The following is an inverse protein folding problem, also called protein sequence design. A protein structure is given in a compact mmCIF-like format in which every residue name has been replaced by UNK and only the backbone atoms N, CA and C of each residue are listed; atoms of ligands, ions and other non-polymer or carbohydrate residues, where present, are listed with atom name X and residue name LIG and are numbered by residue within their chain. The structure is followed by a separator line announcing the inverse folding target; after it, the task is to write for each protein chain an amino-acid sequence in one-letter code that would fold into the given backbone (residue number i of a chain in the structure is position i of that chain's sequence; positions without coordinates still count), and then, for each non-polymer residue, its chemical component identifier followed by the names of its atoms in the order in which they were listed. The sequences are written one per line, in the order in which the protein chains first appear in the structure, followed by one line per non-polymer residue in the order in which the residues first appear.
data_IF_010719597594
#
_entry.id   IF_010719597594
#
_cell.length_a   1.000
_cell.length_b   1.000
_cell.length_c   1.000
_cell.angle_alpha   90.00
_cell.angle_beta   90.00
_cell.angle_gamma   90.00
#
_symmetry.space_group_name_H-M   'P 1'
#
loop_
_entity.id
_entity.type
_entity.pdbx_description
1 polymer ?
#
# COMPACT_ATOMS: atom_id res chain seq x y z
N UNK A 1 45.10 0.89 -32.03
CA UNK A 1 43.65 0.91 -32.78
C UNK A 1 42.87 0.30 -32.44
N UNK A 2 41.46 0.03 -31.97
CA UNK A 2 41.11 1.10 -31.68
C UNK A 2 40.18 0.92 -30.47
N UNK A 3 40.35 1.02 -28.81
CA UNK A 3 39.51 1.15 -28.21
C UNK A 3 38.07 1.66 -28.29
N UNK A 4 36.89 0.82 -28.42
CA UNK A 4 35.85 1.19 -28.17
C UNK A 4 35.32 1.60 -26.51
N UNK A 5 35.19 2.63 -26.33
CA UNK A 5 34.46 3.30 -25.32
C UNK A 5 32.97 3.16 -25.23
N UNK A 6 32.31 1.79 -24.77
CA UNK A 6 30.75 1.67 -25.03
C UNK A 6 30.17 2.43 -24.03
N UNK A 7 30.15 3.53 -24.99
CA UNK A 7 29.08 4.78 -24.18
C UNK A 7 27.76 4.22 -23.36
N UNK A 8 27.76 4.10 -22.17
CA UNK A 8 26.77 3.51 -21.52
C UNK A 8 25.88 4.20 -21.79
N UNK A 9 24.65 3.57 -22.61
CA UNK A 9 23.14 4.25 -22.57
C UNK A 9 22.54 4.07 -21.82
N UNK A 10 21.64 4.82 -20.98
CA UNK A 10 20.51 4.49 -20.03
C UNK A 10 19.62 4.16 -20.91
N UNK A 11 18.76 3.31 -20.18
CA UNK A 11 17.67 2.55 -20.80
C UNK A 11 16.94 3.46 -20.48
N UNK A 12 16.23 4.04 -21.86
CA UNK A 12 15.04 4.70 -22.13
C UNK A 12 13.88 4.19 -21.45
N UNK A 13 13.32 5.73 -20.61
CA UNK A 13 12.68 5.91 -20.20
C UNK A 13 11.23 4.78 -20.06
N UNK A 14 10.85 4.05 -19.73
CA UNK A 14 9.51 3.45 -19.31
C UNK A 14 8.53 4.71 -19.27
N UNK A 15 7.47 4.87 -19.97
CA UNK A 15 6.33 5.86 -20.34
C UNK A 15 6.60 6.46 -18.67
N UNK A 16 6.97 7.35 -17.77
CA UNK A 16 7.07 8.06 -16.72
C UNK A 16 5.80 8.17 -16.59
N UNK A 17 4.79 7.66 -15.67
CA UNK A 17 3.65 7.87 -14.71
C UNK A 17 3.80 9.44 -14.77
N UNK A 18 2.81 10.28 -15.60
CA UNK A 18 2.92 11.61 -15.64
C UNK A 18 2.67 12.22 -14.05
N UNK A 19 4.53 12.69 -13.53
CA UNK A 19 4.26 13.21 -12.18
C UNK A 19 3.02 13.92 -11.54
N UNK A 20 2.15 14.72 -11.88
CA UNK A 20 0.73 14.98 -11.90
C UNK A 20 -0.21 13.90 -11.45
N UNK A 21 -0.54 12.93 -12.03
CA UNK A 21 -1.39 11.70 -11.71
C UNK A 21 -0.50 11.21 -10.34
N UNK A 22 0.14 10.28 -10.63
CA UNK A 22 0.60 9.78 -9.83
C UNK A 22 0.62 10.25 -8.18
N UNK A 23 0.71 12.01 -8.05
CA UNK A 23 1.12 12.48 -6.89
C UNK A 23 -0.34 12.94 -6.31
N UNK A 24 -1.73 12.96 -7.84
CA UNK A 24 -3.01 13.06 -7.60
C UNK A 24 -3.34 12.46 -6.88
N UNK A 25 -2.93 10.41 -7.29
CA UNK A 25 -3.63 9.59 -6.35
C UNK A 25 -2.81 9.64 -5.24
N UNK A 26 -1.87 10.14 -4.97
CA UNK A 26 -0.88 9.76 -3.58
C UNK A 26 -1.54 11.03 -2.77
N UNK A 27 -2.17 12.11 -3.17
CA UNK A 27 -2.69 12.78 -2.59
C UNK A 27 -4.10 12.29 -1.78
N UNK A 28 -5.11 11.56 -2.76
CA UNK A 28 -6.14 11.03 -2.61
C UNK A 28 -6.11 9.72 -1.50
N UNK A 29 -5.05 9.12 -1.47
CA UNK A 29 -4.96 7.82 -0.58
C UNK A 29 -4.59 8.51 0.74
N UNK A 30 -3.63 9.59 0.86
CA UNK A 30 -3.47 10.46 1.96
C UNK A 30 -4.91 11.14 2.44
N UNK A 31 -5.57 11.54 1.78
CA UNK A 31 -6.91 12.17 2.11
C UNK A 31 -8.13 11.34 2.88
N UNK A 32 -7.92 9.65 1.91
CA UNK A 32 -8.69 8.75 2.46
C UNK A 32 -8.19 8.01 3.48
N UNK A 33 -7.24 7.91 4.30
CA UNK A 33 -6.49 7.28 5.28
C UNK A 33 -6.65 8.40 6.31
N UNK A 34 -6.86 9.45 6.44
CA UNK A 34 -7.79 10.75 7.35
C UNK A 34 -9.13 10.31 7.99
N UNK A 35 -10.11 9.99 6.73
CA UNK A 35 -10.97 10.22 6.54
C UNK A 35 -11.33 8.23 7.90
N UNK A 36 -10.50 7.91 8.14
CA UNK A 36 -10.91 6.89 8.89
C UNK A 36 -10.78 7.06 9.93
N UNK A 37 -11.43 6.26 10.70
CA UNK A 37 -11.27 6.62 12.48
C UNK A 37 -10.30 5.93 12.96
N UNK A 38 -9.41 6.85 14.40
CA UNK A 38 -8.27 6.52 14.66
C UNK A 38 -7.87 4.76 14.83
N UNK A 39 -8.96 4.37 15.47
CA UNK A 39 -9.06 2.86 15.70
C UNK A 39 -9.01 1.98 14.41
N UNK A 40 -9.72 2.35 13.30
CA UNK A 40 -8.93 1.67 12.29
C UNK A 40 -7.53 1.89 11.42
N UNK A 41 -7.29 2.89 11.51
CA UNK A 41 -6.00 3.72 11.25
C UNK A 41 -5.20 2.88 12.00
N UNK A 42 -5.39 3.17 13.18
CA UNK A 42 -4.09 2.10 13.98
C UNK A 42 -4.24 0.60 13.64
N UNK A 43 -5.13 -0.44 13.55
CA UNK A 43 -5.43 -1.42 12.97
C UNK A 43 -4.98 -1.79 11.69
N UNK A 44 -4.56 -0.62 10.65
CA UNK A 44 -4.10 -0.70 9.42
C UNK A 44 -2.70 -0.88 9.83
N UNK A 45 -2.26 -0.03 10.39
CA UNK A 45 -0.94 0.69 10.90
C UNK A 45 -0.14 -0.67 11.45
N UNK A 46 -0.54 -0.98 12.08
CA UNK A 46 0.37 -2.03 12.69
C UNK A 46 0.36 -3.20 11.79
N UNK A 47 0.27 -3.73 10.62
CA UNK A 47 0.25 -4.50 9.53
C UNK A 47 1.13 -3.99 8.58
N UNK A 48 0.55 -3.04 8.19
CA UNK A 48 0.70 -2.24 6.70
C UNK A 48 2.38 -1.47 6.96
N UNK A 49 2.60 -0.55 8.07
CA UNK A 49 3.56 0.24 8.64
C UNK A 49 4.48 -0.89 9.36
N UNK A 50 4.04 -1.28 10.62
CA UNK A 50 4.79 -2.25 11.25
C UNK A 50 5.01 -3.78 11.02
N UNK A 51 4.50 -3.68 10.25
CA UNK A 51 4.43 -5.46 9.58
C UNK A 51 4.16 -6.29 10.59
N UNK A 52 3.53 -6.39 11.29
CA UNK A 52 3.26 -7.10 12.90
C UNK A 52 2.22 -8.34 11.86
N UNK A 53 1.70 -9.85 12.39
CA UNK A 53 1.19 -10.68 11.94
C UNK A 53 0.08 -10.35 13.07
N UNK A 54 -1.18 -10.76 12.42
CA UNK A 54 -2.32 -10.26 13.45
C UNK A 54 -2.30 -10.76 14.75
N UNK A 55 -1.26 -11.92 15.14
CA UNK A 55 -0.96 -12.75 16.45
C UNK A 55 -0.54 -11.16 17.41
N UNK A 56 0.48 -10.25 16.54
CA UNK A 56 1.49 -9.85 17.35
C UNK A 56 0.97 -8.21 17.61
N UNK A 57 0.08 -7.82 16.92
CA UNK A 57 -0.69 -7.02 16.68
C UNK A 57 -2.09 -7.02 18.05
N UNK A 58 -2.54 -7.75 17.87
CA UNK A 58 -3.53 -8.31 18.91
C UNK A 58 -3.23 -8.27 20.34
N UNK A 59 -2.11 -8.55 20.61
CA UNK A 59 -0.96 -8.28 21.62
C UNK A 59 -0.46 -6.53 21.83
N UNK A 60 -0.91 -6.23 20.90
CA UNK A 60 0.06 -4.21 20.89
C UNK A 60 -1.85 -3.62 21.49
N UNK A 61 -2.81 -4.32 20.80
CA UNK A 61 -4.27 -3.40 21.46
C UNK A 61 -5.05 -4.20 22.42
N UNK A 62 -3.96 -5.01 23.43
CA UNK A 62 -4.45 -5.72 24.19
C UNK A 62 -5.65 -6.80 23.72
N UNK A 63 -6.07 -7.15 22.99
CA UNK A 63 -7.26 -8.00 22.12
C UNK A 63 -7.04 -9.52 22.07
N UNK A 64 -8.41 -10.13 21.98
CA UNK A 64 -7.81 -11.43 21.19
C UNK A 64 -7.58 -11.40 19.94
N UNK A 65 -6.48 -12.25 18.90
CA UNK A 65 -6.29 -12.23 18.03
C UNK A 65 -7.85 -12.28 16.91
N UNK A 66 -9.00 -13.15 17.46
CA UNK A 66 -9.96 -13.52 16.51
C UNK A 66 -10.58 -11.91 16.47
N UNK A 67 -10.80 -10.87 17.70
CA UNK A 67 -11.26 -9.54 17.28
C UNK A 67 -10.04 -8.54 16.45
N UNK A 68 -8.63 -8.62 16.51
CA UNK A 68 -7.93 -7.93 15.91
C UNK A 68 -8.24 -8.35 14.43
N UNK A 69 -8.47 -9.36 14.00
CA UNK A 69 -8.81 -9.93 12.47
C UNK A 69 -9.71 -9.49 12.61
N UNK A 70 -11.56 -9.52 12.89
CA UNK A 70 -12.18 -8.59 12.39
C UNK A 70 -12.44 -7.16 12.15
N UNK A 71 -11.47 -6.74 13.13
CA UNK A 71 -11.17 -4.91 13.27
C UNK A 71 -10.23 -5.37 11.97
N UNK A 72 -9.48 -5.57 11.50
CA UNK A 72 -8.27 -5.43 10.83
C UNK A 72 -9.30 -5.76 9.06
N UNK A 73 -10.38 -6.94 9.25
CA UNK A 73 -11.47 -7.11 7.62
C UNK A 73 -12.20 -5.79 7.67
N UNK A 74 -12.43 -4.93 8.70
CA UNK A 74 -13.79 -3.82 8.46
C UNK A 74 -12.71 -2.54 8.49
N UNK A 75 -11.77 -2.62 9.07
CA UNK A 75 -10.53 -1.10 8.52
C UNK A 75 -10.46 -1.85 6.46
N UNK A 76 -10.07 -2.86 6.10
CA UNK A 76 -9.80 -2.99 4.90
C UNK A 76 -10.99 -2.72 4.11
N UNK A 77 -12.33 -2.59 4.71
CA UNK A 77 -13.63 -3.19 3.74
C UNK A 77 -13.57 -1.52 3.60
N UNK A 78 -13.81 -0.90 5.24
CA UNK A 78 -13.79 1.04 4.80
C UNK A 78 -12.91 1.83 4.38
N UNK A 79 -11.75 1.27 4.27
CA UNK A 79 -10.63 1.99 3.47
C UNK A 79 -10.98 2.19 1.64
N UNK A 80 -10.84 0.69 1.34
CA UNK A 80 -11.42 0.11 0.38
C UNK A 80 -13.08 1.20 -0.54
N UNK A 81 -14.10 1.23 0.70
CA UNK A 81 -15.10 2.09 0.52
C UNK A 81 -14.74 3.57 -0.09
N UNK A 82 -13.69 4.27 0.58
CA UNK A 82 -13.21 5.28 0.30
C UNK A 82 -12.55 5.65 -0.97
N UNK A 83 -11.83 4.17 -1.58
CA UNK A 83 -11.37 4.34 -2.68
C UNK A 83 -12.42 4.02 -4.37
N UNK A 84 -13.73 3.23 -3.71
CA UNK A 84 -14.38 3.18 -4.59
C UNK A 84 -15.69 4.37 -4.90
N UNK A 85 -15.99 5.10 -4.33
CA UNK A 85 -16.50 6.77 -4.02
C UNK A 85 -15.91 7.20 -4.68
N UNK A 86 -14.46 7.16 -5.40
CA UNK A 86 -13.76 8.27 -5.86
C UNK A 86 -12.86 7.03 -7.35
N UNK A 87 -13.73 7.22 -8.36
CA UNK A 87 -13.39 5.63 -9.07
C UNK A 87 -11.83 6.18 -9.37
N UNK A 88 -11.38 4.99 -10.06
CA UNK A 88 -9.96 4.76 -10.69
C UNK A 88 -9.45 5.30 -11.80
N UNK A 89 -8.67 6.29 -11.49
CA UNK A 89 -7.50 6.09 -12.73
C UNK A 89 -6.97 5.15 -12.54
N UNK A 90 -6.55 4.31 -13.95
CA UNK A 90 -6.09 3.08 -13.81
C UNK A 90 -4.53 3.12 -13.66
N UNK A 91 -4.25 2.59 -12.42
CA UNK A 91 -2.80 2.25 -12.25
C UNK A 91 -2.37 1.11 -12.62
N UNK A 92 -1.69 0.60 -13.75
CA UNK A 92 -1.39 -0.61 -13.64
C UNK A 92 -0.81 -1.44 -12.95
N UNK A 93 -1.48 -2.90 -13.13
CA UNK A 93 -1.28 -3.97 -11.79
C UNK A 93 -0.11 -3.60 -11.45
N UNK A 94 0.64 -3.39 -9.99
CA UNK A 94 1.66 -4.09 -9.29
C UNK A 94 1.04 -4.73 -8.31
N UNK A 95 0.35 -5.70 -8.26
CA UNK A 95 -0.23 -6.17 -7.04
C UNK A 95 -0.01 -7.76 -7.06
N UNK A 96 1.00 -8.34 -8.19
CA UNK A 96 1.06 -10.02 -8.39
C UNK A 96 2.62 -9.95 -7.45
N UNK A 97 2.96 -9.02 -6.88
CA UNK A 97 4.26 -9.39 -5.86
C UNK A 97 4.15 -9.41 -4.62
N UNK A 98 3.40 -8.83 -3.98
CA UNK A 98 2.92 -8.71 -2.48
C UNK A 98 2.36 -10.21 -1.76
N UNK A 99 2.44 -10.66 -2.42
CA UNK A 99 1.18 -12.14 -1.74
C UNK A 99 2.58 -13.26 -1.52
N UNK A 100 3.97 -12.64 -1.62
CA UNK A 100 4.97 -13.34 -1.13
C UNK A 100 5.39 -12.90 0.25
N UNK A 101 4.55 -11.99 1.18
CA UNK A 101 5.52 -11.99 1.96
C UNK A 101 5.00 -12.82 3.28
N UNK A 102 4.78 -14.24 2.99
CA UNK A 102 4.09 -14.96 4.01
C UNK A 102 4.70 -16.43 4.23
N UNK A 103 5.39 -16.71 3.62
CA UNK A 103 6.97 -17.75 4.39
C UNK A 103 8.46 -17.00 4.51
N UNK A 104 7.95 -17.80 6.12
CA UNK A 104 9.21 -17.80 7.13
C UNK A 104 8.42 -17.57 8.01
#
# INVERSE_FOLDING_TARGET
MASSTSAWSPPQSRGSPTLTAGTATRIDLVRAWWTLTAADREVLALVAFDGLAPAQAAVVLGCRRSTFTMRLTRARRRRAALDAGRGPAPIDDVRGRQDSWSEA
#
